data_IF_647808297533
#
_entry.id   IF_647808297533
#
_cell.length_a   1.000
_cell.length_b   1.000
_cell.length_c   1.000
_cell.angle_alpha   90.00
_cell.angle_beta   90.00
_cell.angle_gamma   90.00
#
_symmetry.space_group_name_H-M   'P 1'
#
loop_
_entity.id
_entity.type
_entity.pdbx_description
1 polymer ?
#
# COMPACT_ATOMS: atom_id res chain seq x y z
N UNK A 1 61.09 -19.76 -18.27
CA UNK A 1 59.56 -20.63 -18.30
C UNK A 1 58.38 -19.16 -18.71
N UNK A 2 58.08 -19.31 -19.67
CA UNK A 2 57.60 -17.92 -20.80
C UNK A 2 56.07 -18.16 -20.29
N UNK A 3 55.33 -17.17 -19.90
CA UNK A 3 54.34 -16.40 -19.70
C UNK A 3 53.06 -17.21 -21.43
N UNK A 4 52.44 -18.11 -21.04
CA UNK A 4 51.79 -17.92 -21.87
C UNK A 4 50.40 -17.02 -22.40
N UNK A 5 50.25 -16.08 -22.83
CA UNK A 5 49.31 -14.84 -23.23
C UNK A 5 47.80 -15.25 -23.63
N UNK A 6 47.33 -16.11 -24.01
CA UNK A 6 46.41 -17.03 -25.04
C UNK A 6 46.41 -18.56 -24.77
N UNK A 7 45.62 -19.05 -24.52
CA UNK A 7 45.17 -20.62 -24.54
C UNK A 7 43.66 -20.98 -25.05
N UNK A 8 43.53 -21.28 -26.45
CA UNK A 8 42.54 -21.71 -26.90
C UNK A 8 41.48 -22.62 -25.80
N UNK A 9 39.96 -21.46 -25.97
CA UNK A 9 38.70 -22.50 -24.99
C UNK A 9 37.94 -22.82 -26.06
N UNK A 10 37.18 -24.13 -26.10
CA UNK A 10 35.91 -24.04 -26.77
C UNK A 10 34.98 -23.79 -25.66
N UNK A 11 34.09 -22.98 -25.76
CA UNK A 11 32.77 -22.77 -25.15
C UNK A 11 31.35 -23.28 -26.43
N UNK A 12 30.71 -23.85 -25.46
CA UNK A 12 29.28 -24.51 -26.21
C UNK A 12 28.52 -22.76 -25.99
N UNK A 13 27.93 -22.93 -27.18
CA UNK A 13 27.38 -21.82 -27.46
C UNK A 13 25.80 -22.40 -28.06
N UNK A 14 25.16 -21.57 -27.25
CA UNK A 14 23.50 -22.35 -27.70
C UNK A 14 23.32 -22.00 -29.49
N UNK A 15 22.27 -23.30 -29.84
CA UNK A 15 21.73 -23.34 -31.23
C UNK A 15 20.56 -22.35 -31.24
N UNK A 16 20.06 -22.15 -32.32
CA UNK A 16 18.66 -21.56 -32.70
C UNK A 16 17.82 -21.81 -31.96
N UNK A 17 17.39 -22.99 -32.09
CA UNK A 17 16.50 -23.69 -31.01
C UNK A 17 16.50 -23.16 -29.77
N UNK A 18 17.41 -23.45 -29.51
CA UNK A 18 17.87 -22.94 -27.70
C UNK A 18 17.94 -21.71 -27.38
N UNK A 19 18.06 -20.72 -28.87
CA UNK A 19 18.09 -19.57 -28.07
C UNK A 19 16.30 -19.09 -28.17
N UNK A 20 15.76 -19.27 -29.38
CA UNK A 20 14.03 -19.25 -29.26
C UNK A 20 13.37 -20.12 -28.24
N UNK A 21 14.00 -20.82 -27.73
CA UNK A 21 12.99 -21.60 -26.32
C UNK A 21 13.77 -20.69 -25.34
N UNK A 22 14.61 -19.90 -25.22
CA UNK A 22 14.75 -19.20 -24.08
C UNK A 22 14.69 -17.89 -24.05
N UNK A 23 14.25 -17.52 -25.35
CA UNK A 23 13.79 -16.14 -25.69
C UNK A 23 12.36 -16.22 -25.45
N UNK A 24 11.47 -17.46 -25.64
CA UNK A 24 10.01 -17.80 -25.45
C UNK A 24 9.64 -17.69 -23.83
N UNK A 25 10.64 -18.56 -23.21
CA UNK A 25 10.28 -18.36 -21.85
C UNK A 25 10.34 -17.78 -20.78
N UNK A 26 11.71 -16.51 -21.22
CA UNK A 26 11.65 -14.94 -20.93
C UNK A 26 10.34 -14.23 -20.87
N UNK A 27 9.77 -14.12 -22.67
CA UNK A 27 9.05 -13.65 -22.92
C UNK A 27 7.67 -14.13 -22.25
N UNK A 28 7.37 -15.26 -21.84
CA UNK A 28 6.19 -15.70 -21.13
C UNK A 28 6.00 -15.20 -19.83
N UNK A 29 7.62 -15.59 -19.33
CA UNK A 29 7.56 -15.14 -17.92
C UNK A 29 7.27 -13.39 -17.57
N UNK A 30 7.89 -12.94 -18.57
CA UNK A 30 7.84 -11.25 -18.24
C UNK A 30 6.01 -11.19 -18.83
N UNK A 31 5.35 -11.61 -19.51
CA UNK A 31 3.93 -11.62 -19.78
C UNK A 31 3.31 -11.76 -18.28
N UNK A 32 3.27 -13.30 -18.09
CA UNK A 32 2.84 -13.72 -16.74
C UNK A 32 3.04 -13.02 -15.51
N UNK A 33 4.47 -12.00 -15.35
CA UNK A 33 5.26 -11.26 -14.02
C UNK A 33 3.98 -10.23 -14.16
N UNK A 34 3.97 -9.33 -15.47
CA UNK A 34 2.99 -7.67 -15.80
C UNK A 34 1.66 -8.68 -15.57
N UNK A 35 1.24 -9.78 -15.91
CA UNK A 35 -0.65 -9.95 -15.86
C UNK A 35 -1.05 -10.20 -14.46
N UNK A 36 -0.12 -10.55 -13.62
CA UNK A 36 -0.32 -11.01 -12.75
C UNK A 36 0.21 -9.82 -11.23
N UNK A 37 0.72 -8.77 -11.58
CA UNK A 37 1.12 -8.02 -10.97
C UNK A 37 0.51 -7.08 -10.23
N UNK A 38 -0.96 -6.66 -10.70
CA UNK A 38 -1.27 -5.55 -10.36
C UNK A 38 -2.37 -6.58 -9.17
N UNK A 39 -2.89 -7.82 -9.67
CA UNK A 39 -3.53 -8.51 -8.61
C UNK A 39 -2.93 -9.07 -7.34
N UNK A 40 -1.65 -8.66 -7.49
CA UNK A 40 -0.18 -9.05 -6.95
C UNK A 40 -0.80 -8.01 -5.58
N UNK A 41 0.00 -7.13 -6.08
CA UNK A 41 -0.27 -5.69 -5.05
C UNK A 41 -1.84 -4.93 -4.96
N UNK A 42 -2.52 -5.69 -5.38
CA UNK A 42 -4.02 -4.88 -5.06
C UNK A 42 -4.78 -6.12 -4.50
N UNK A 43 -3.82 -6.34 -3.15
CA UNK A 43 -4.46 -7.44 -2.20
C UNK A 43 -5.22 -7.19 -0.84
N UNK A 44 -6.55 -7.80 -1.10
CA UNK A 44 -7.73 -7.61 0.01
C UNK A 44 -7.35 -8.42 0.77
N UNK A 45 -7.04 -8.49 2.17
CA UNK A 45 -6.94 -9.84 3.14
C UNK A 45 -7.56 -9.07 4.43
N UNK A 46 -8.50 -9.33 4.41
CA UNK A 46 -8.91 -9.41 6.21
C UNK A 46 -8.52 -9.71 7.34
N UNK A 47 -8.74 -9.36 8.29
CA UNK A 47 -8.37 -10.28 9.45
C UNK A 47 -9.54 -10.50 10.18
N UNK A 48 -9.94 -12.20 11.22
CA UNK A 48 -11.07 -12.34 11.72
C UNK A 48 -11.28 -11.08 12.57
N UNK A 49 -12.45 -10.56 13.67
CA UNK A 49 -12.13 -9.59 14.23
C UNK A 49 -11.32 -8.82 14.09
N UNK A 50 -11.58 -7.69 13.42
CA UNK A 50 -11.10 -6.22 13.29
C UNK A 50 -12.06 -5.51 13.86
N UNK A 51 -11.50 -5.04 14.65
CA UNK A 51 -12.41 -4.22 15.51
C UNK A 51 -11.87 -2.12 14.95
N UNK A 52 -10.98 -2.87 14.20
CA UNK A 52 -10.24 -1.28 14.15
C UNK A 52 -10.21 -0.66 12.67
N UNK A 53 -10.73 0.12 11.42
CA UNK A 53 -10.33 -0.36 10.48
C UNK A 53 -9.43 0.91 10.12
N UNK A 54 -8.22 1.35 9.91
CA UNK A 54 -7.40 2.32 9.51
C UNK A 54 -7.27 2.56 8.40
N UNK A 55 -6.99 3.50 8.12
CA UNK A 55 -7.40 4.29 7.10
C UNK A 55 -6.26 5.34 6.48
N UNK A 56 -6.06 5.14 5.71
CA UNK A 56 -4.54 6.01 4.73
C UNK A 56 -5.26 7.06 3.99
N UNK A 57 -5.01 8.36 5.14
CA UNK A 57 -5.82 9.82 4.62
C UNK A 57 -5.44 10.29 3.53
N UNK A 58 -4.63 10.19 2.58
CA UNK A 58 -4.45 10.89 1.52
C UNK A 58 -5.48 10.64 0.54
N UNK A 59 -5.90 9.47 0.81
CA UNK A 59 -6.97 9.16 -0.96
C UNK A 59 -8.13 10.15 -1.16
N UNK A 60 -8.59 10.45 -2.16
CA UNK A 60 -9.54 11.34 -2.49
C UNK A 60 -10.74 10.45 -2.04
N UNK A 61 -12.05 11.59 -2.08
CA UNK A 61 -13.17 11.71 -1.86
C UNK A 61 -13.96 10.73 -1.80
N UNK A 62 -13.77 9.93 -3.22
CA UNK A 62 -14.43 8.92 -3.90
C UNK A 62 -13.88 7.41 -3.34
N UNK A 63 -12.89 7.59 -2.19
CA UNK A 63 -12.38 6.97 -1.43
C UNK A 63 -12.94 6.59 -0.20
N UNK A 64 -12.92 8.26 0.11
CA UNK A 64 -13.71 8.15 1.49
C UNK A 64 -15.07 8.58 1.50
N UNK A 65 -16.06 7.94 0.84
CA UNK A 65 -17.16 7.44 -0.22
C UNK A 65 -17.38 5.91 0.26
N UNK A 66 -16.52 5.04 -0.30
CA UNK A 66 -16.25 4.09 0.29
C UNK A 66 -15.95 3.27 1.42
N UNK A 67 -14.96 3.73 1.86
CA UNK A 67 -14.52 4.06 3.69
C UNK A 67 -15.56 4.45 3.90
N UNK A 68 -16.85 5.44 4.27
CA UNK A 68 -17.40 5.39 5.14
C UNK A 68 -19.30 4.31 4.42
N UNK A 69 -18.64 3.76 3.32
CA UNK A 69 -19.76 2.53 3.21
C UNK A 69 -19.17 1.34 4.01
N UNK A 70 -18.36 1.28 3.83
CA UNK A 70 -17.37 -0.09 4.52
C UNK A 70 -17.92 -0.11 6.17
N UNK A 71 -17.55 1.27 6.76
CA UNK A 71 -17.77 1.57 8.23
C UNK A 71 -18.93 1.92 8.36
N UNK A 72 -20.08 1.69 7.54
CA UNK A 72 -21.82 2.22 8.00
C UNK A 72 -22.39 0.70 7.56
N UNK A 73 -21.36 -0.40 6.93
CA UNK A 73 -21.97 -1.42 6.04
C UNK A 73 -22.81 -2.01 7.46
N UNK A 74 -24.06 -2.98 7.75
CA UNK A 74 -24.86 -3.33 8.53
C UNK A 74 -23.99 -4.72 9.29
N UNK A 75 -23.14 -5.48 8.28
CA UNK A 75 -22.26 -6.51 8.24
C UNK A 75 -20.98 -6.40 9.13
N UNK A 76 -20.41 -4.91 9.24
CA UNK A 76 -19.09 -4.62 9.80
C UNK A 76 -18.84 -4.88 11.56
N UNK A 77 -17.80 -5.14 11.99
CA UNK A 77 -17.51 -5.26 12.81
C UNK A 77 -16.61 -4.13 13.51
N UNK A 78 -16.23 -2.68 12.85
CA UNK A 78 -15.49 -2.12 13.23
C UNK A 78 -15.99 -1.25 14.24
N UNK A 79 -15.72 -1.12 15.13
CA UNK A 79 -15.87 -0.52 16.57
C UNK A 79 -15.15 1.01 16.76
N UNK A 80 -14.08 1.33 15.95
CA UNK A 80 -13.47 2.67 16.11
C UNK A 80 -12.72 3.22 14.47
N UNK A 81 -12.53 4.37 13.46
CA UNK A 81 -11.84 4.69 12.35
C UNK A 81 -10.59 5.15 12.67
N UNK A 82 -9.68 4.78 12.13
CA UNK A 82 -8.34 5.86 12.85
C UNK A 82 -7.67 5.91 11.28
N UNK A 83 -7.69 7.45 11.39
CA UNK A 83 -7.15 8.15 10.03
C UNK A 83 -5.50 8.20 10.43
N UNK A 84 -4.73 7.80 9.19
CA UNK A 84 -3.07 8.20 9.33
C UNK A 84 -2.56 8.32 8.15
N UNK A 85 -1.84 9.33 8.33
CA UNK A 85 -1.57 10.15 6.76
C UNK A 85 -0.36 11.09 7.16
N UNK A 86 -0.11 12.11 6.36
CA UNK A 86 0.92 13.41 6.18
C UNK A 86 0.02 14.39 6.62
N UNK A 87 0.86 15.47 6.74
CA UNK A 87 0.45 16.99 7.16
C UNK A 87 -0.32 17.17 4.91
N UNK A 88 -0.97 17.99 4.74
CA UNK A 88 -1.31 18.40 3.68
C UNK A 88 0.00 18.99 3.18
N UNK A 89 0.10 18.24 1.62
CA UNK A 89 1.21 18.56 1.00
C UNK A 89 1.21 20.11 -0.24
N UNK A 90 -0.20 20.05 -0.26
CA UNK A 90 -0.69 21.54 -1.36
C UNK A 90 -1.79 21.74 -0.59
N UNK A 91 -1.66 23.20 0.25
CA UNK A 91 -2.74 24.14 0.82
C UNK A 91 -2.33 24.36 2.43
N UNK A 92 -1.17 23.52 3.06
CA UNK A 92 -1.34 23.78 4.12
C UNK A 92 -1.11 24.90 4.76
N UNK A 93 -0.34 26.17 4.29
CA UNK A 93 0.11 27.09 4.39
C UNK A 93 -1.31 28.09 4.75
N UNK A 94 -2.25 27.89 3.68
CA UNK A 94 -3.19 28.80 2.91
C UNK A 94 -4.52 28.46 3.94
N UNK A 95 -4.62 27.01 4.41
CA UNK A 95 -5.89 26.49 4.56
C UNK A 95 -6.02 26.39 6.30
N UNK A 96 -6.78 27.01 6.07
CA UNK A 96 -7.43 27.51 8.06
C UNK A 96 -7.71 26.43 8.92
N UNK A 97 -8.63 26.09 8.24
CA UNK A 97 -9.09 24.63 9.08
C UNK A 97 -8.38 23.54 9.35
N UNK A 98 -7.48 23.04 8.18
CA UNK A 98 -7.24 21.70 8.04
C UNK A 98 -5.78 21.64 7.49
N UNK A 99 -4.99 21.32 8.88
CA UNK A 99 -3.57 20.96 8.40
C UNK A 99 -3.17 19.63 8.17
N UNK A 100 -3.42 18.45 8.08
CA UNK A 100 -3.35 17.26 7.67
C UNK A 100 -4.30 16.91 6.90
N UNK A 101 -4.18 15.40 6.17
CA UNK A 101 -5.07 14.80 5.20
C UNK A 101 -5.86 13.98 6.40
N UNK A 102 -5.27 13.57 7.88
CA UNK A 102 -6.54 13.21 8.62
C UNK A 102 -7.50 14.02 8.75
N UNK A 103 -7.52 15.34 9.07
CA UNK A 103 -8.17 16.48 9.59
C UNK A 103 -9.49 16.42 8.27
N UNK A 104 -8.84 16.50 6.86
CA UNK A 104 -9.53 16.64 6.06
C UNK A 104 -10.57 15.25 5.72
N UNK A 105 -9.86 14.12 6.06
CA UNK A 105 -10.53 13.19 5.89
C UNK A 105 -11.21 12.66 6.98
N UNK A 106 -11.38 12.95 8.30
CA UNK A 106 -12.26 12.96 9.32
C UNK A 106 -13.37 13.63 9.15
N UNK A 107 -13.22 15.19 8.90
CA UNK A 107 -14.55 16.09 8.14
C UNK A 107 -15.21 15.56 7.27
N UNK A 108 -14.66 15.08 5.66
CA UNK A 108 -15.46 14.46 4.97
C UNK A 108 -16.25 13.08 5.43
N UNK A 109 -15.51 12.18 6.01
CA UNK A 109 -16.08 10.79 6.84
C UNK A 109 -17.58 11.51 7.82
N UNK A 110 -17.48 12.60 8.33
CA UNK A 110 -18.56 12.73 9.67
C UNK A 110 -19.35 13.42 8.43
N UNK A 111 -19.36 14.01 7.21
CA UNK A 111 -20.24 14.48 5.92
C UNK A 111 -20.72 13.14 5.55
N UNK A 112 -20.12 12.21 5.26
CA UNK A 112 -20.45 11.07 4.86
C UNK A 112 -21.37 10.08 6.04
N UNK A 113 -21.40 10.74 7.33
CA UNK A 113 -22.24 9.93 7.58
C UNK A 113 -21.83 8.58 9.21
N UNK A 114 -19.95 8.95 9.01
CA UNK A 114 -19.40 8.28 9.85
C UNK A 114 -19.49 9.02 11.44
N UNK A 115 -19.82 8.27 12.64
CA UNK A 115 -20.02 9.01 13.64
C UNK A 115 -18.69 9.86 14.12
N UNK A 116 -18.89 11.01 14.31
CA UNK A 116 -17.41 11.48 14.99
C UNK A 116 -16.70 10.89 16.16
N UNK A 117 -17.65 10.23 17.16
CA UNK A 117 -16.97 10.15 18.32
C UNK A 117 -16.05 8.33 17.67
N UNK A 118 -16.61 8.06 16.77
CA UNK A 118 -15.78 7.11 16.25
C UNK A 118 -14.21 7.18 15.60
N UNK A 119 -14.08 8.52 15.16
CA UNK A 119 -12.99 8.18 14.25
C UNK A 119 -12.09 9.12 15.01
N UNK A 120 -10.57 8.63 14.88
CA UNK A 120 -9.50 9.37 15.78
C UNK A 120 -8.63 9.36 14.62
N UNK A 121 -7.46 10.17 15.63
CA UNK A 121 -6.52 10.35 14.04
C UNK A 121 -5.38 10.22 15.06
N UNK A 122 -4.27 9.62 14.28
CA UNK A 122 -3.10 9.22 14.72
C UNK A 122 -2.24 10.77 14.23
N UNK A 123 -1.01 10.99 14.67
CA UNK A 123 0.12 12.38 14.94
C UNK A 123 0.06 12.44 13.61
N UNK A 124 0.45 13.84 12.67
CA UNK A 124 0.82 13.47 10.99
C UNK A 124 1.85 12.75 10.88
N UNK A 125 2.17 12.01 10.47
CA UNK A 125 3.69 11.62 9.28
C UNK A 125 4.85 12.80 9.46
N UNK A 126 5.66 12.58 9.27
CA UNK A 126 6.83 13.84 8.97
C UNK A 126 6.26 13.95 7.45
N UNK A 127 7.08 14.69 6.50
CA UNK A 127 6.72 15.14 5.34
C UNK A 127 7.64 14.43 4.54
N UNK A 128 8.72 14.29 5.13
CA UNK A 128 10.26 13.59 4.52
C UNK A 128 10.28 12.36 4.69
N UNK A 129 10.35 11.50 3.48
CA UNK A 129 11.07 10.05 3.14
C UNK A 129 9.91 9.22 4.52
N UNK A 130 9.98 7.84 3.74
CA UNK A 130 9.15 7.06 4.81
C UNK A 130 7.74 6.81 5.54
N UNK A 131 6.36 7.97 4.93
CA UNK A 131 5.69 8.28 4.82
C UNK A 131 4.55 7.37 5.58
N UNK A 132 4.48 6.16 5.42
CA UNK A 132 3.49 5.40 5.64
C UNK A 132 4.36 4.58 6.81
N UNK A 133 5.57 4.28 6.84
CA UNK A 133 6.28 3.78 7.68
C UNK A 133 6.11 4.83 9.32
N UNK A 134 6.79 6.06 9.40
CA UNK A 134 6.32 7.26 10.31
C UNK A 134 4.61 7.07 10.76
N UNK A 135 3.96 7.15 9.64
CA UNK A 135 2.20 7.14 9.67
C UNK A 135 2.03 5.99 10.80
N UNK A 136 2.56 4.73 10.82
CA UNK A 136 2.37 3.17 11.37
C UNK A 136 2.86 3.47 12.33
N UNK A 137 4.04 3.98 12.45
CA UNK A 137 4.80 4.08 13.95
C UNK A 137 4.00 5.36 14.65
N UNK A 138 3.04 6.28 14.45
CA UNK A 138 2.56 7.37 15.48
C UNK A 138 1.03 6.48 15.78
N UNK A 139 0.54 5.56 14.95
CA UNK A 139 -0.39 4.56 14.85
C UNK A 139 -0.21 3.82 16.40
N UNK A 140 0.54 2.79 15.96
CA UNK A 140 1.46 2.13 17.06
C UNK A 140 1.56 2.59 18.39
N UNK A 141 1.98 4.04 18.15
CA UNK A 141 1.88 4.47 19.43
C UNK A 141 1.14 5.15 20.26
N UNK A 142 -0.07 5.55 19.13
CA UNK A 142 -1.67 5.88 19.42
C UNK A 142 -2.53 4.65 20.29
N UNK A 143 -2.30 3.84 19.41
CA UNK A 143 -2.77 2.57 20.23
C UNK A 143 -2.43 2.13 21.08
N UNK A 144 -1.21 2.23 21.45
CA UNK A 144 -0.72 1.86 22.89
C UNK A 144 -0.85 2.97 23.88
N UNK A 145 -1.55 4.18 23.91
CA UNK A 145 -1.73 5.10 24.38
C UNK A 145 -3.19 4.63 25.11
N UNK A 146 -4.06 3.96 23.92
CA UNK A 146 -5.44 3.59 23.85
C UNK A 146 -5.37 2.67 24.60
N UNK A 147 -4.51 1.98 24.99
CA UNK A 147 -5.13 0.57 25.50
C UNK A 147 -5.29 -0.48 24.38
N UNK A 148 -4.94 -0.03 23.29
CA UNK A 148 -5.77 -0.80 21.98
C UNK A 148 -4.41 -1.58 21.18
N UNK A 149 -3.21 -1.66 21.69
CA UNK A 149 -2.07 -2.58 21.29
C UNK A 149 -2.04 -3.54 20.77
N UNK A 150 -2.98 -4.61 21.41
CA UNK A 150 -3.48 -6.12 20.78
C UNK A 150 -4.61 -6.16 20.09
N UNK A 151 -5.32 -5.16 19.61
CA UNK A 151 -6.58 -5.25 18.72
C UNK A 151 -6.27 -5.35 16.87
N UNK A 152 -6.81 -6.65 16.63
CA UNK A 152 -6.53 -6.47 15.36
C UNK A 152 -7.21 -5.65 14.46
N UNK A 153 -6.64 -5.56 13.06
CA UNK A 153 -7.02 -4.19 12.71
C UNK A 153 -7.03 -4.28 11.09
N UNK A 154 -8.00 -3.89 10.44
CA UNK A 154 -7.65 -3.61 8.64
C UNK A 154 -7.57 -2.35 8.34
N UNK A 155 -6.03 -2.60 7.74
CA UNK A 155 -5.58 -0.93 6.58
C UNK A 155 -6.14 -1.15 5.35
N UNK A 156 -6.61 0.45 5.53
CA UNK A 156 -7.68 0.62 4.43
C UNK A 156 -6.96 1.32 3.58
N UNK A 157 -6.43 1.03 1.72
CA UNK A 157 -5.67 1.84 1.28
C UNK A 157 -5.87 1.76 -0.27
N UNK A 158 -5.27 2.39 -1.35
CA UNK A 158 -5.43 2.29 -2.86
C UNK A 158 -4.75 1.46 -3.89
N UNK A 159 -5.79 0.42 -3.74
CA UNK A 159 -5.46 -0.84 -5.22
C UNK A 159 -4.12 -0.87 -4.98
N UNK A 160 -3.10 -1.06 -6.19
CA UNK A 160 -1.65 -1.44 -6.07
C UNK A 160 -0.72 -0.93 -5.17
N UNK A 161 -1.21 0.01 -4.78
CA UNK A 161 -0.82 0.59 -3.50
C UNK A 161 -0.53 -0.71 -2.13
N UNK A 162 -1.87 -1.29 -1.91
CA UNK A 162 -2.06 -1.99 -0.54
C UNK A 162 -1.03 -2.91 -0.03
N UNK A 163 -0.76 -3.58 -1.01
CA UNK A 163 0.71 -5.06 -0.54
C UNK A 163 2.17 -3.98 -0.34
N UNK A 164 2.52 -2.91 -0.66
CA UNK A 164 3.26 -2.30 0.03
C UNK A 164 3.22 -1.75 1.14
N UNK A 165 1.77 -0.67 1.45
CA UNK A 165 1.59 -0.19 2.66
C UNK A 165 1.67 -1.68 3.95
N UNK A 166 0.77 -2.68 3.41
CA UNK A 166 0.84 -3.70 4.22
C UNK A 166 1.86 -3.89 5.02
N UNK A 167 3.29 -4.26 3.96
CA UNK A 167 4.62 -4.67 4.02
C UNK A 167 4.77 -3.89 5.34
N UNK A 168 5.45 -2.63 4.95
CA UNK A 168 5.68 -1.64 5.57
C UNK A 168 4.64 -1.46 7.49
N UNK A 169 3.54 -1.57 7.05
CA UNK A 169 2.72 -1.59 8.66
C UNK A 169 2.83 -2.93 9.22
N UNK A 170 2.95 -3.78 8.75
CA UNK A 170 3.44 -5.23 9.21
C UNK A 170 4.83 -5.03 9.82
N UNK A 171 5.52 -4.22 9.67
CA UNK A 171 7.02 -4.83 10.29
C UNK A 171 6.90 -2.86 11.40
N UNK A 172 6.29 -2.53 11.42
CA UNK A 172 6.33 -1.41 12.95
C UNK A 172 5.45 -2.28 14.38
N UNK A 173 4.76 -3.25 13.46
CA UNK A 173 3.89 -3.86 14.56
C UNK A 173 4.65 -5.53 14.93
N UNK A 174 3.97 -5.65 16.32
CA UNK A 174 4.54 -7.08 16.34
C UNK A 174 3.78 -8.33 15.74
N UNK A 175 2.34 -8.19 16.23
CA UNK A 175 1.25 -9.20 15.76
C UNK A 175 1.12 -8.62 14.69
N UNK A 176 1.90 -9.33 13.41
CA UNK A 176 1.52 -8.97 12.00
C UNK A 176 0.70 -9.78 11.35
N UNK A 177 0.03 -11.05 12.57
CA UNK A 177 -1.04 -11.94 11.79
C UNK A 177 -2.43 -11.17 12.00
N UNK A 178 -2.50 -9.90 13.14
CA UNK A 178 -3.54 -9.34 13.47
C UNK A 178 -4.07 -8.13 12.89
N UNK A 179 -2.83 -7.64 11.31
CA UNK A 179 -3.19 -6.90 10.52
C UNK A 179 -3.72 -7.18 9.39
N UNK A 180 -4.96 -6.60 9.02
CA UNK A 180 -5.44 -7.14 7.36
C UNK A 180 -5.36 -5.87 6.53
N UNK A 181 -5.55 -5.92 5.57
CA UNK A 181 -5.91 -5.31 4.50
C UNK A 181 -6.83 -4.97 3.69
N UNK A 182 -7.56 -3.61 2.94
CA UNK A 182 -8.02 -3.41 2.51
C UNK A 182 -7.86 -2.79 0.83
N UNK A 183 -7.68 -3.13 0.07
CA UNK A 183 -7.42 -2.53 -1.04
C UNK A 183 -8.32 -1.66 -2.06
N UNK A 184 -8.92 -0.43 -1.85
CA UNK A 184 -9.85 0.36 -2.15
C UNK A 184 -9.82 0.00 -3.94
N UNK A 185 -10.92 0.33 -5.10
CA UNK A 185 -10.09 0.36 -6.33
C UNK A 185 -9.85 1.64 -6.93
N UNK A 186 -8.93 1.74 -7.53
CA UNK A 186 -8.50 2.69 -8.03
C UNK A 186 -8.91 4.11 -8.84
N UNK A 187 -9.09 5.19 -8.80
CA UNK A 187 -9.95 6.08 -8.95
C UNK A 187 -9.46 7.18 -10.56
N UNK A 188 -8.08 6.69 -10.88
CA UNK A 188 -7.80 6.74 -11.87
C UNK A 188 -7.65 6.15 -13.10
N UNK A 189 -8.25 4.82 -13.25
CA UNK A 189 -8.30 4.33 -14.09
C UNK A 189 -9.30 2.78 -13.84
N UNK A 190 -9.65 2.09 -14.56
CA UNK A 190 -10.53 0.68 -14.57
C UNK A 190 -9.52 -0.40 -13.97
N UNK A 191 -9.66 -1.38 -13.14
CA UNK A 191 -8.63 -2.09 -12.19
C UNK A 191 -8.88 -3.26 -13.12
N UNK A 192 -9.45 -3.50 -13.71
CA UNK A 192 -10.15 -4.22 -14.58
C UNK A 192 -9.29 -4.44 -15.78
N UNK A 193 -9.44 -3.31 -16.05
CA UNK A 193 -8.60 -2.89 -17.63
C UNK A 193 -7.49 -1.85 -17.42
N UNK A 194 -6.69 -2.40 -16.26
CA UNK A 194 -5.36 -1.77 -15.96
C UNK A 194 -4.18 -1.05 -16.76
N UNK A 195 -4.11 -2.24 -18.20
CA UNK A 195 -3.07 -2.24 -18.93
C UNK A 195 -3.84 -1.37 -20.10
N UNK A 196 -5.15 -0.89 -20.83
CA UNK A 196 -5.50 -0.09 -21.09
C UNK A 196 -4.77 1.37 -20.93
N UNK A 197 -4.85 1.69 -19.74
CA UNK A 197 -4.69 3.01 -19.22
C UNK A 197 -3.44 3.30 -19.05
N UNK A 198 -2.90 4.67 -19.52
CA UNK A 198 -1.25 4.65 -18.74
C UNK A 198 -1.20 4.75 -17.50
N UNK A 199 -1.98 5.71 -16.07
CA UNK A 199 -2.41 5.41 -15.14
C UNK A 199 -2.40 4.24 -14.89
N UNK A 200 -2.96 3.06 -15.27
CA UNK A 200 -3.03 1.77 -14.47
C UNK A 200 -1.43 0.90 -14.42
N UNK A 201 -1.09 1.40 -15.66
CA UNK A 201 0.18 0.68 -16.36
C UNK A 201 1.54 1.45 -15.15
N UNK A 202 1.73 2.72 -15.52
CA UNK A 202 2.42 3.60 -14.57
C UNK A 202 2.36 2.84 -13.11
N UNK A 203 1.35 3.20 -12.45
CA UNK A 203 0.76 2.78 -11.14
C UNK A 203 1.61 1.19 -10.69
N UNK A 204 1.61 0.59 -11.37
CA UNK A 204 1.66 -1.10 -10.95
C UNK A 204 3.08 -1.36 -11.27
N UNK A 205 4.01 -0.62 -12.19
CA UNK A 205 4.89 -0.64 -12.71
C UNK A 205 5.50 -0.15 -11.42
N UNK A 206 5.77 0.96 -11.11
CA UNK A 206 6.14 1.74 -9.58
C UNK A 206 5.77 1.13 -8.37
N UNK A 207 4.72 0.62 -8.47
CA UNK A 207 4.19 -0.01 -6.95
C UNK A 207 5.11 -1.53 -7.22
N UNK A 208 5.33 -1.85 -8.36
CA UNK A 208 5.63 -3.35 -8.28
C UNK A 208 7.52 -2.77 -7.64
N UNK A 209 8.13 -2.17 -8.16
CA UNK A 209 9.52 -1.89 -7.80
C UNK A 209 9.40 -1.48 -6.54
N UNK A 210 8.90 -0.65 -5.98
CA UNK A 210 8.47 -0.16 -4.63
C UNK A 210 8.18 -1.02 -3.78
N UNK A 211 6.84 -1.95 -3.94
CA UNK A 211 7.20 -3.39 -2.72
C UNK A 211 8.25 -4.07 -2.86
N UNK A 212 9.04 -4.29 -4.13
CA UNK A 212 10.10 -5.00 -3.70
C UNK A 212 11.22 -4.21 -3.58
N UNK A 213 11.33 -3.19 -3.63
CA UNK A 213 12.40 -2.26 -2.86
C UNK A 213 11.67 -2.57 -1.07
N UNK A 214 10.93 -2.08 -1.02
CA UNK A 214 10.23 -2.22 0.79
C UNK A 214 10.51 -3.76 0.47
N UNK A 215 9.88 -4.85 0.37
CA UNK A 215 10.27 -6.03 0.89
C UNK A 215 11.86 -6.40 1.64
N UNK A 216 13.23 -5.80 0.34
CA UNK A 216 14.24 -5.71 0.71
C UNK A 216 14.86 -5.44 1.53
N UNK A 217 14.03 -4.00 2.02
CA UNK A 217 15.00 -3.02 3.00
C UNK A 217 13.87 -2.75 4.31
N UNK A 218 14.47 -1.99 5.65
CA UNK A 218 13.98 -1.95 6.35
C UNK A 218 13.33 -0.42 6.31
N UNK A 219 11.89 -0.67 6.49
CA UNK A 219 11.36 0.43 6.45
C UNK A 219 11.01 1.84 6.88
N UNK A 220 12.14 1.82 8.17
CA UNK A 220 12.66 2.95 9.12
C UNK A 220 13.88 3.46 8.45
N UNK A 221 14.51 2.94 7.73
CA UNK A 221 16.32 3.24 7.35
C UNK A 221 16.61 4.75 7.73
#
# INVERSE_FOLDING_TARGET
MGFKFFKKRTIWLPTWPVILVSILIIVTSILFILFSSHNFLAVTNKVPNAKILVVESWMTDNSMEQVAEIFNAEDNNYESLWLIGPRLERGYYISEKYKTYSQMGAATLTALGVPQEKIHLAPASKPLRHRTFSAAVNLKNELKQSGLSSEPFDLVTLNVHARRSWITVKKVFEKKDQIGIIALPPVAYDAEKWMQSSAGVKSTIFESIACLYELLTDSGR
#
